data_IF_451856789429
#
_entry.id   IF_451856789429
#
_cell.length_a   1.000
_cell.length_b   1.000
_cell.length_c   1.000
_cell.angle_alpha   90.00
_cell.angle_beta   90.00
_cell.angle_gamma   90.00
#
_symmetry.space_group_name_H-M   'P 1'
#
loop_
_entity.id
_entity.type
_entity.pdbx_description
1 polymer ?
#
# COMPACT_ATOMS: atom_id res chain seq x y z
N UNK A 1 48.62 7.68 -1.50
CA UNK A 1 46.85 7.48 -1.87
C UNK A 1 46.42 7.99 -0.38
N UNK A 2 45.70 8.97 -0.35
CA UNK A 2 45.62 10.00 1.22
C UNK A 2 44.39 9.20 1.44
N UNK A 3 44.15 8.55 2.67
CA UNK A 3 43.19 8.78 3.53
C UNK A 3 41.78 9.46 3.35
N UNK A 4 41.70 10.19 3.66
CA UNK A 4 40.96 11.16 3.05
C UNK A 4 40.16 10.98 1.98
N UNK A 5 40.63 10.38 0.86
CA UNK A 5 39.93 10.25 -0.64
C UNK A 5 39.55 8.63 -0.31
N UNK A 6 39.61 7.54 0.56
CA UNK A 6 39.19 6.57 0.76
C UNK A 6 38.06 6.58 1.48
N UNK A 7 38.11 7.74 2.96
CA UNK A 7 36.49 7.85 3.90
C UNK A 7 35.42 8.42 3.01
N UNK A 8 35.83 9.17 2.09
CA UNK A 8 34.99 9.82 1.06
C UNK A 8 34.15 8.84 0.13
N UNK A 9 34.86 7.60 -0.40
CA UNK A 9 34.03 6.98 -1.06
C UNK A 9 33.21 5.87 -0.15
N UNK A 10 34.00 5.83 1.00
CA UNK A 10 33.37 4.66 2.08
C UNK A 10 31.94 5.47 2.31
N UNK A 11 32.01 6.88 2.74
CA UNK A 11 30.80 7.64 2.70
C UNK A 11 29.74 7.78 1.96
N UNK A 12 30.17 7.41 0.74
CA UNK A 12 29.14 7.87 -0.34
C UNK A 12 28.51 6.48 -0.84
N UNK A 13 29.36 5.41 -0.61
CA UNK A 13 29.19 3.74 -0.10
C UNK A 13 27.72 3.83 0.39
N UNK A 14 28.58 3.95 1.87
CA UNK A 14 26.86 4.31 2.70
C UNK A 14 25.63 4.59 2.16
N UNK A 15 25.75 5.98 2.42
CA UNK A 15 24.40 6.81 1.66
C UNK A 15 24.06 6.02 0.57
N UNK A 16 24.22 5.04 -0.64
CA UNK A 16 23.71 4.83 -1.43
C UNK A 16 22.74 3.47 -1.13
N UNK A 17 23.67 2.90 -0.10
CA UNK A 17 22.89 1.65 0.58
C UNK A 17 21.71 1.93 1.24
N UNK A 18 21.41 3.07 2.19
CA UNK A 18 20.55 3.58 2.86
C UNK A 18 19.49 4.09 2.06
N UNK A 19 19.60 4.42 0.40
CA UNK A 19 18.26 4.91 -0.24
C UNK A 19 17.35 3.60 -0.29
N UNK A 20 17.81 2.41 -0.33
CA UNK A 20 16.39 1.77 -0.80
C UNK A 20 15.82 1.31 0.31
N UNK A 21 15.62 1.93 1.49
CA UNK A 21 14.82 1.33 3.18
C UNK A 21 13.70 2.19 3.28
N UNK A 22 13.95 3.44 2.06
CA UNK A 22 12.79 4.25 2.79
C UNK A 22 11.56 4.34 1.89
N UNK A 23 11.65 3.90 0.90
CA UNK A 23 10.59 3.60 -0.18
C UNK A 23 9.62 2.25 0.57
N UNK A 24 8.98 2.53 1.95
CA UNK A 24 7.55 1.93 2.20
C UNK A 24 6.61 2.19 1.08
N UNK A 25 6.81 0.85 -0.01
CA UNK A 25 5.81 0.28 -0.64
C UNK A 25 4.62 0.20 -0.22
N UNK A 26 3.47 1.66 -0.29
CA UNK A 26 2.04 1.37 -0.55
C UNK A 26 1.66 0.24 -1.04
N UNK A 27 0.84 -0.74 -0.29
CA UNK A 27 0.56 -1.75 -0.61
C UNK A 27 -1.07 -1.54 -1.05
N UNK A 28 -1.41 -0.95 -2.25
CA UNK A 28 -2.55 -0.49 -2.71
C UNK A 28 -3.46 -1.27 -3.41
N UNK A 29 -4.51 -1.55 -2.85
CA UNK A 29 -5.68 -2.51 -3.31
C UNK A 29 -6.15 -1.75 -4.30
N UNK A 30 -6.48 -1.84 -5.40
CA UNK A 30 -6.99 -1.00 -6.31
C UNK A 30 -8.09 -2.06 -7.34
N UNK A 31 -9.46 -1.47 -7.59
CA UNK A 31 -10.59 -2.19 -8.16
C UNK A 31 -11.58 -1.29 -9.16
N UNK A 32 -12.71 -1.87 -9.29
CA UNK A 32 -13.74 -1.66 -9.88
C UNK A 32 -15.26 -2.42 -9.76
N UNK A 33 -16.30 -1.46 -9.11
CA UNK A 33 -17.15 -2.38 -8.43
C UNK A 33 -18.24 -1.79 -9.23
N UNK A 34 -18.99 -3.11 -10.21
CA UNK A 34 -20.02 -2.62 -10.96
C UNK A 34 -21.53 -3.80 -10.48
N UNK A 35 -22.83 -3.30 -10.66
CA UNK A 35 -23.70 -3.61 -10.47
C UNK A 35 -25.07 -4.37 -12.32
N UNK A 36 -25.54 -5.21 -11.92
CA UNK A 36 -26.00 -5.64 -13.26
C UNK A 36 -27.76 -4.40 -13.28
N UNK A 37 -28.00 -3.97 -12.42
CA UNK A 37 -28.74 -2.84 -12.57
C UNK A 37 -29.14 -2.04 -13.14
N UNK A 38 -30.04 -1.65 -14.48
CA UNK A 38 -30.32 -1.09 -15.42
C UNK A 38 -30.41 0.27 -14.96
N UNK A 39 -30.23 0.74 -13.35
CA UNK A 39 -30.97 1.81 -12.72
C UNK A 39 -29.49 3.37 -12.21
N UNK A 40 -29.88 4.00 -12.12
CA UNK A 40 -28.38 5.15 -11.16
C UNK A 40 -28.54 5.27 -9.90
N UNK A 41 -27.26 5.22 -10.08
CA UNK A 41 -27.02 5.36 -7.83
C UNK A 41 -27.86 6.76 -7.89
N UNK A 42 -28.17 6.97 -6.50
CA UNK A 42 -28.45 8.49 -6.24
C UNK A 42 -27.31 9.51 -6.29
N UNK A 43 -27.07 10.57 -6.00
CA UNK A 43 -26.70 11.78 -5.72
C UNK A 43 -25.88 11.43 -4.34
N UNK A 44 -26.61 10.85 -3.19
CA UNK A 44 -25.98 10.59 -2.02
C UNK A 44 -25.96 8.86 -1.40
N UNK A 45 -25.80 8.40 -2.85
CA UNK A 45 -24.90 6.86 -2.23
C UNK A 45 -23.94 7.16 -1.73
N UNK A 46 -23.49 5.94 -1.18
CA UNK A 46 -21.94 5.62 -0.48
C UNK A 46 -21.66 4.32 -0.79
N UNK A 47 -20.44 4.38 -1.61
CA UNK A 47 -19.59 3.27 -1.59
C UNK A 47 -18.51 2.98 -0.71
N UNK A 48 -18.77 1.77 0.06
CA UNK A 48 -17.54 1.08 0.96
C UNK A 48 -17.01 -0.01 0.16
N UNK A 49 -16.00 -0.29 0.72
CA UNK A 49 -14.95 -1.17 0.58
C UNK A 49 -14.47 -1.57 1.23
N UNK A 50 -14.33 -3.01 2.22
CA UNK A 50 -13.39 -3.42 3.13
C UNK A 50 -12.65 -4.42 2.68
N UNK A 51 -11.59 -4.76 2.93
CA UNK A 51 -10.31 -5.39 3.32
C UNK A 51 -10.21 -6.36 4.00
N UNK A 52 -10.35 -7.58 3.91
CA UNK A 52 -10.57 -8.81 4.70
C UNK A 52 -9.86 -9.88 4.65
N UNK A 53 -9.20 -10.63 5.50
CA UNK A 53 -8.63 -11.78 6.19
C UNK A 53 -9.72 -12.89 6.30
N UNK A 54 -9.63 -13.98 5.19
CA UNK A 54 -11.23 -14.69 5.03
C UNK A 54 -10.18 -16.06 4.88
N UNK A 55 -8.85 -15.90 5.30
CA UNK A 55 -8.26 -17.13 5.61
C UNK A 55 -8.54 -18.42 6.24
N UNK A 56 -9.26 -18.05 7.42
CA UNK A 56 -9.79 -19.44 8.44
C UNK A 56 -11.49 -19.12 7.91
N UNK A 57 -11.63 -20.63 7.88
CA UNK A 57 -12.85 -21.27 7.91
C UNK A 57 -14.31 -21.06 9.29
N UNK A 58 -15.47 -20.74 8.90
CA UNK A 58 -16.04 -21.12 9.80
C UNK A 58 -16.02 -19.39 11.21
N UNK A 59 -15.40 -18.80 10.53
CA UNK A 59 -14.66 -17.52 11.91
C UNK A 59 -14.44 -16.10 11.15
N UNK A 60 -15.65 -15.50 11.53
CA UNK A 60 -15.57 -13.98 11.11
C UNK A 60 -14.45 -13.61 10.62
N UNK A 61 -14.30 -12.95 9.98
CA UNK A 61 -13.10 -12.34 8.50
C UNK A 61 -12.55 -11.34 9.82
N UNK A 62 -11.04 -11.02 9.53
CA UNK A 62 -10.41 -9.84 10.40
C UNK A 62 -10.74 -8.62 9.30
N UNK A 63 -10.89 -7.56 9.35
CA UNK A 63 -10.98 -6.28 8.71
C UNK A 63 -9.14 -6.20 9.35
N UNK A 64 -8.96 -5.87 7.34
CA UNK A 64 -7.88 -5.18 7.41
C UNK A 64 -7.29 -3.59 6.98
N UNK A 65 -8.28 -3.34 6.49
CA UNK A 65 -8.82 -1.84 6.23
C UNK A 65 -10.32 -1.65 5.56
N UNK A 66 -10.56 -0.13 5.44
CA UNK A 66 -11.92 0.32 5.42
C UNK A 66 -11.92 1.81 4.21
N UNK A 67 -12.83 1.82 3.37
CA UNK A 67 -12.29 3.20 2.52
C UNK A 67 -13.91 3.61 2.20
N UNK A 68 -14.17 4.51 2.16
CA UNK A 68 -15.55 5.17 1.98
C UNK A 68 -15.81 6.59 0.80
N UNK A 69 -16.25 6.01 -0.02
CA UNK A 69 -16.19 7.04 -1.33
C UNK A 69 -17.80 7.37 -1.43
#
# INVERSE_FOLDING_TARGET
MKITSVLKYFVVLLISITSNILAAEENILTGSAYYLERILLPENAVFEATLEDVSLMDVPAVILGECYY
#
